data_IF_761397583189
#
_entry.id   IF_761397583189
#
_cell.length_a   1.000
_cell.length_b   1.000
_cell.length_c   1.000
_cell.angle_alpha   90.00
_cell.angle_beta   90.00
_cell.angle_gamma   90.00
#
_symmetry.space_group_name_H-M   'P 1'
#
loop_
_entity.id
_entity.type
_entity.pdbx_description
1 polymer ?
#
# COMPACT_ATOMS: atom_id res chain seq x y z
N UNK A 1 -11.90 -15.95 21.70
CA UNK A 1 -11.97 -14.83 20.24
C UNK A 1 -10.69 -15.57 19.85
N UNK A 2 -11.62 -16.65 18.63
CA UNK A 2 -10.47 -17.10 17.69
C UNK A 2 -10.18 -16.09 16.64
N UNK A 3 -8.71 -15.58 16.42
CA UNK A 3 -7.89 -14.90 15.12
C UNK A 3 -8.22 -15.33 13.95
N UNK A 4 -8.59 -14.54 13.13
CA UNK A 4 -8.71 -14.67 11.72
C UNK A 4 -7.69 -15.15 10.55
N UNK A 5 -7.49 -16.36 10.96
CA UNK A 5 -6.38 -16.87 9.97
C UNK A 5 -6.88 -17.14 8.48
N UNK A 6 -6.17 -15.24 7.81
CA UNK A 6 -5.84 -15.13 6.72
C UNK A 6 -5.16 -14.85 6.50
N UNK A 7 -4.28 -15.91 5.93
CA UNK A 7 -2.49 -15.56 5.98
C UNK A 7 -2.08 -15.14 4.08
N UNK A 8 -2.26 -13.77 4.31
CA UNK A 8 -1.24 -12.43 3.33
C UNK A 8 -2.75 -12.52 2.21
N UNK A 9 -3.15 -11.23 2.04
CA UNK A 9 -4.07 -10.98 0.72
C UNK A 9 -3.47 -10.45 -0.38
N UNK A 10 -2.08 -10.66 -0.43
CA UNK A 10 -1.00 -10.58 -1.66
C UNK A 10 -1.27 -12.10 -1.95
N UNK A 11 -0.97 -13.61 -1.94
CA UNK A 11 -1.27 -14.65 -2.65
C UNK A 11 -2.48 -14.57 -2.65
N UNK A 12 -3.68 -13.85 -2.44
CA UNK A 12 -5.18 -13.89 -3.39
C UNK A 12 -5.08 -12.40 -4.23
N UNK A 13 -4.52 -11.66 -4.35
CA UNK A 13 -4.39 -10.45 -5.32
C UNK A 13 -3.50 -10.80 -6.20
N UNK A 14 -2.45 -11.19 -6.46
CA UNK A 14 -1.04 -11.60 -6.86
C UNK A 14 -1.73 -12.52 -8.33
N UNK A 15 -2.81 -13.87 -8.06
CA UNK A 15 -3.51 -14.82 -8.87
C UNK A 15 -4.57 -14.25 -9.77
N UNK A 16 -4.72 -12.90 -9.27
CA UNK A 16 -5.88 -12.13 -10.10
C UNK A 16 -5.01 -11.43 -10.59
N UNK A 17 -4.12 -10.60 -10.17
CA UNK A 17 -3.58 -9.19 -11.04
C UNK A 17 -3.01 -10.43 -12.97
N UNK A 18 -3.07 -11.35 -12.93
CA UNK A 18 -2.32 -11.99 -14.32
C UNK A 18 -3.68 -12.94 -15.13
N UNK A 19 -4.87 -13.10 -14.33
CA UNK A 19 -5.78 -13.22 -15.40
C UNK A 19 -7.07 -13.43 -14.62
N UNK A 20 -7.26 -12.17 -14.08
CA UNK A 20 -8.75 -11.65 -13.08
C UNK A 20 -9.48 -10.74 -13.40
N UNK A 21 -10.53 -10.11 -13.35
CA UNK A 21 -11.60 -9.30 -13.50
C UNK A 21 -11.11 -8.16 -12.80
N UNK A 22 -10.78 -6.81 -12.78
CA UNK A 22 -10.37 -5.98 -12.40
C UNK A 22 -11.20 -5.58 -10.94
N UNK A 23 -12.30 -5.61 -11.38
CA UNK A 23 -13.10 -4.97 -10.61
C UNK A 23 -13.64 -5.47 -9.15
N UNK A 24 -13.37 -6.83 -9.64
CA UNK A 24 -13.23 -7.77 -8.22
C UNK A 24 -12.22 -7.99 -7.43
N UNK A 25 -11.04 -7.58 -7.82
CA UNK A 25 -10.06 -6.88 -7.14
C UNK A 25 -10.18 -5.92 -5.78
N UNK A 26 -10.80 -4.38 -6.60
CA UNK A 26 -11.54 -3.32 -6.01
C UNK A 26 -12.21 -3.78 -4.80
N UNK A 27 -13.27 -4.60 -5.15
CA UNK A 27 -14.10 -4.67 -3.94
C UNK A 27 -14.10 -5.56 -3.00
N UNK A 28 -13.14 -6.44 -3.52
CA UNK A 28 -12.32 -7.17 -2.34
C UNK A 28 -11.73 -6.61 -1.40
N UNK A 29 -10.57 -5.53 -1.82
CA UNK A 29 -9.88 -4.75 -1.15
C UNK A 29 -10.92 -4.07 -0.67
N UNK A 30 -12.01 -3.46 -0.64
CA UNK A 30 -12.94 -2.51 0.00
C UNK A 30 -13.23 -3.20 1.14
N UNK A 31 -14.18 -4.04 1.17
CA UNK A 31 -14.74 -5.17 1.84
C UNK A 31 -13.71 -5.11 2.62
N UNK A 32 -12.47 -5.66 2.71
CA UNK A 32 -11.43 -5.99 3.63
C UNK A 32 -11.30 -4.60 4.07
N UNK A 33 -10.59 -3.67 3.82
CA UNK A 33 -10.37 -2.19 4.61
C UNK A 33 -11.57 -2.21 5.78
N UNK A 34 -12.85 -2.25 4.57
CA UNK A 34 -14.24 -1.41 5.77
C UNK A 34 -14.37 -2.79 7.05
N UNK A 35 -14.34 -3.88 6.99
CA UNK A 35 -13.91 -4.97 8.18
C UNK A 35 -12.52 -4.74 8.68
N UNK A 36 -11.91 -3.84 9.17
CA UNK A 36 -10.45 -3.80 10.08
C UNK A 36 -10.76 -2.85 10.92
N UNK A 37 -10.60 -3.90 11.65
CA UNK A 37 -10.95 -2.82 13.66
C UNK A 37 -9.77 -2.11 14.25
N UNK A 38 -8.81 -2.28 13.37
CA UNK A 38 -6.78 -1.88 14.43
C UNK A 38 -6.32 -1.36 13.14
N UNK A 39 -6.66 -0.34 12.07
CA UNK A 39 -5.72 0.28 11.35
C UNK A 39 -5.20 1.60 11.90
N UNK A 40 -3.82 1.47 12.31
CA UNK A 40 -3.09 2.63 11.79
C UNK A 40 -2.62 3.68 11.07
N UNK A 41 -3.12 5.28 11.32
CA UNK A 41 -2.80 5.90 10.37
C UNK A 41 -1.73 6.96 10.67
N UNK A 42 -0.72 7.17 10.08
CA UNK A 42 0.63 7.85 10.41
C UNK A 42 0.55 8.94 8.90
N UNK A 43 0.70 10.04 9.15
CA UNK A 43 1.00 11.04 8.13
C UNK A 43 2.46 11.18 7.74
N UNK A 44 2.55 10.68 6.25
CA UNK A 44 4.48 11.38 5.75
C UNK A 44 4.37 12.46 5.63
N UNK A 45 4.98 13.47 6.18
CA UNK A 45 5.85 14.40 6.03
C UNK A 45 7.09 14.50 5.46
N UNK A 46 7.52 15.66 4.98
CA UNK A 46 8.87 15.62 4.45
C UNK A 46 9.12 16.16 2.71
N UNK A 47 7.94 15.11 2.10
CA UNK A 47 8.24 15.59 0.80
C UNK A 47 7.41 17.02 0.13
N UNK A 48 8.17 17.50 -0.15
CA UNK A 48 7.97 19.58 -1.25
C UNK A 48 7.19 19.03 -2.19
N UNK A 49 6.62 18.02 -2.98
CA UNK A 49 5.54 17.76 -3.86
C UNK A 49 4.70 16.20 -3.63
N UNK A 50 4.08 15.45 -5.16
CA UNK A 50 3.94 14.55 -5.11
C UNK A 50 4.45 13.43 -5.12
N UNK A 51 3.92 12.37 -3.57
CA UNK A 51 4.24 11.71 -3.97
C UNK A 51 3.98 10.23 -5.13
N UNK A 52 5.16 9.67 -6.01
CA UNK A 52 4.47 9.25 -7.11
C UNK A 52 4.58 7.45 -7.00
N UNK A 53 5.30 7.25 -5.65
CA UNK A 53 5.65 5.89 -5.49
C UNK A 53 6.07 5.47 -4.35
N UNK A 54 5.94 4.42 -3.60
CA UNK A 54 6.23 3.91 -2.32
C UNK A 54 6.70 2.56 -2.25
N UNK A 55 7.61 1.93 -1.73
CA UNK A 55 8.03 0.69 -1.57
C UNK A 55 8.43 0.26 0.08
N UNK A 56 8.13 -1.01 0.47
CA UNK A 56 8.40 -1.49 1.65
C UNK A 56 9.41 -1.95 1.86
N UNK A 57 10.41 -2.20 2.84
CA UNK A 57 10.86 -3.32 3.19
C UNK A 57 10.57 -4.80 3.00
N UNK A 58 11.33 -5.85 2.61
CA UNK A 58 11.00 -6.98 2.62
C UNK A 58 10.67 -7.78 3.43
N UNK A 59 10.62 -7.39 5.02
CA UNK A 59 10.99 -8.24 6.12
C UNK A 59 9.77 -7.31 6.77
N UNK A 60 8.50 -7.35 6.13
CA UNK A 60 7.31 -6.99 6.70
C UNK A 60 7.08 -5.37 6.77
N UNK A 61 7.35 -4.77 6.46
CA UNK A 61 7.51 -3.38 6.04
C UNK A 61 8.11 -2.54 7.31
N UNK A 62 8.78 -2.81 8.34
CA UNK A 62 9.68 -2.07 9.23
C UNK A 62 10.14 -0.70 8.55
N UNK A 63 10.57 -0.39 6.96
CA UNK A 63 11.09 0.94 6.86
C UNK A 63 10.30 0.83 5.28
N UNK A 64 9.97 1.92 4.94
CA UNK A 64 9.58 2.65 3.79
C UNK A 64 10.61 3.77 3.15
N UNK A 65 10.17 3.23 1.79
CA UNK A 65 11.23 4.99 1.09
C UNK A 65 9.79 5.25 0.30
N UNK A 66 9.89 6.69 -0.11
CA UNK A 66 8.68 7.19 -1.00
C UNK A 66 9.58 8.16 -2.13
N UNK A 67 9.06 7.90 -3.29
CA UNK A 67 9.55 9.08 -4.29
C UNK A 67 9.04 10.21 -4.47
N UNK A 68 9.05 11.29 -4.59
CA UNK A 68 8.46 12.27 -5.26
C UNK A 68 8.62 12.93 -6.47
N UNK A 69 8.10 13.36 -6.98
CA UNK A 69 8.45 14.25 -8.87
C UNK A 69 9.46 15.31 -8.14
N UNK A 70 11.00 15.73 -8.46
CA UNK A 70 11.40 17.02 -8.31
C UNK A 70 11.05 17.34 -9.67
N UNK A 71 10.75 18.81 -9.94
CA UNK A 71 10.73 20.03 -10.57
C UNK A 71 12.50 19.67 -11.13
N UNK A 72 12.69 20.21 -12.61
CA UNK A 72 13.86 19.89 -13.05
C UNK A 72 14.81 21.22 -12.04
N UNK A 73 14.05 22.44 -11.74
CA UNK A 73 14.55 23.74 -11.42
C UNK A 73 14.67 24.09 -10.00
N UNK A 74 14.10 23.32 -9.43
CA UNK A 74 14.84 23.28 -7.96
C UNK A 74 15.68 22.30 -7.07
N UNK A 75 16.74 22.93 -7.37
CA UNK A 75 18.34 22.42 -6.77
C UNK A 75 17.50 22.54 -5.44
N UNK A 76 17.23 21.36 -4.72
CA UNK A 76 16.61 21.48 -3.05
C UNK A 76 17.92 20.17 -2.96
N UNK A 77 19.24 21.01 -1.84
CA UNK A 77 20.19 20.64 -1.05
C UNK A 77 20.35 19.28 -0.72
#
# INVERSE_FOLDING_TARGET
>A
MKGCGMRCSVGFLSRRELTGQPLLKEEFQRRRLAGCTSLYKKDMLGHFGCVNAIEFSNSGGEWLVSGERREPDLLAC
#
